data_IF_997874968810
#
_entry.id   IF_997874968810
#
_cell.length_a   1.000
_cell.length_b   1.000
_cell.length_c   1.000
_cell.angle_alpha   90.00
_cell.angle_beta   90.00
_cell.angle_gamma   90.00
#
_symmetry.space_group_name_H-M   'P 1'
#
loop_
_entity.id
_entity.type
_entity.pdbx_description
1 polymer ?
#
# COMPACT_ATOMS: atom_id res chain seq x y z
N UNK A 1 4.88 16.07 36.32
CA UNK A 1 3.82 14.84 36.77
C UNK A 1 2.89 14.93 35.54
N UNK A 2 1.97 16.31 35.05
CA UNK A 2 0.96 16.01 33.93
C UNK A 2 2.01 15.60 32.71
N UNK A 3 2.84 16.58 32.22
CA UNK A 3 4.10 16.33 31.27
C UNK A 3 4.49 15.09 30.81
N UNK A 4 4.92 14.30 32.31
CA UNK A 4 5.19 12.82 31.71
C UNK A 4 4.01 12.03 31.40
N UNK A 5 3.21 11.77 31.76
CA UNK A 5 2.27 11.07 31.57
C UNK A 5 1.80 11.40 29.82
N UNK A 6 1.11 12.69 29.42
CA UNK A 6 1.00 13.23 28.38
C UNK A 6 1.92 12.58 27.39
N UNK A 7 3.50 13.11 27.27
CA UNK A 7 4.90 12.44 26.63
C UNK A 7 4.58 11.37 26.38
N UNK A 8 4.44 10.16 27.31
CA UNK A 8 4.27 8.82 27.27
C UNK A 8 2.97 8.25 26.41
N UNK A 9 1.63 9.12 26.84
CA UNK A 9 0.58 9.03 25.62
C UNK A 9 1.06 9.24 24.51
N UNK A 10 1.58 10.37 24.13
CA UNK A 10 1.48 10.42 22.57
C UNK A 10 2.28 10.02 21.96
N UNK A 11 3.91 9.18 22.53
CA UNK A 11 5.23 8.41 22.07
C UNK A 11 4.40 7.14 21.91
N UNK A 12 3.37 6.69 22.72
CA UNK A 12 3.15 5.21 22.17
C UNK A 12 2.02 5.32 21.28
N UNK A 13 1.33 6.15 20.98
CA UNK A 13 -0.05 6.93 20.11
C UNK A 13 0.95 6.53 18.86
N UNK A 14 1.95 7.27 18.77
CA UNK A 14 2.92 7.05 17.09
C UNK A 14 3.53 5.19 17.15
N UNK A 15 4.29 5.18 18.51
CA UNK A 15 4.64 3.89 18.24
C UNK A 15 3.36 2.80 17.53
N UNK A 16 2.21 2.72 17.99
CA UNK A 16 1.37 1.81 17.69
C UNK A 16 0.98 2.53 15.84
N UNK A 17 0.81 3.68 15.58
CA UNK A 17 0.57 4.08 14.39
C UNK A 17 1.53 3.85 13.53
N UNK A 18 2.71 3.50 13.32
CA UNK A 18 4.58 3.65 12.89
C UNK A 18 4.37 2.14 12.63
N UNK A 19 3.83 0.75 13.91
CA UNK A 19 3.72 -0.44 13.75
C UNK A 19 3.24 -0.68 12.60
N UNK A 20 1.69 -0.68 12.65
CA UNK A 20 0.68 -0.71 11.96
C UNK A 20 1.03 -0.20 10.78
N UNK A 21 1.57 0.63 10.33
CA UNK A 21 1.87 0.67 8.95
C UNK A 21 3.14 0.21 8.42
N UNK A 22 4.03 -0.01 9.41
CA UNK A 22 5.10 -0.83 8.83
C UNK A 22 4.68 -2.74 8.46
N UNK A 23 3.45 -2.79 9.25
CA UNK A 23 2.64 -4.37 8.96
C UNK A 23 1.79 -3.94 7.84
N UNK A 24 1.13 -2.73 7.47
CA UNK A 24 0.63 -2.64 6.45
C UNK A 24 1.81 -2.95 5.12
N UNK A 25 2.82 -1.81 5.11
CA UNK A 25 3.51 -1.83 4.43
C UNK A 25 4.29 -3.71 3.59
N UNK A 26 4.68 -3.99 4.54
CA UNK A 26 4.95 -5.76 4.51
C UNK A 26 4.19 -6.40 3.86
N UNK A 27 2.79 -6.10 4.16
CA UNK A 27 1.62 -6.90 3.46
C UNK A 27 1.52 -6.44 2.29
N UNK A 28 1.24 -4.99 1.84
CA UNK A 28 1.64 -4.73 0.50
C UNK A 28 2.64 -5.19 -0.61
N UNK A 29 3.95 -5.51 -0.10
CA UNK A 29 4.87 -5.83 -0.34
C UNK A 29 4.57 -7.32 -0.77
N UNK A 30 4.20 -8.47 0.37
CA UNK A 30 3.65 -9.55 -0.31
C UNK A 30 3.12 -9.70 -0.88
N UNK A 31 2.21 -8.94 -1.45
CA UNK A 31 0.84 -9.21 -2.00
C UNK A 31 1.56 -8.44 -3.46
N UNK A 32 2.46 -7.91 -3.93
CA UNK A 32 2.54 -7.30 -4.83
C UNK A 32 3.63 -8.16 -5.53
N UNK A 33 4.53 -9.32 -4.98
CA UNK A 33 5.37 -10.39 -5.20
C UNK A 33 4.85 -11.02 -6.03
N UNK A 34 6.40 -12.07 -7.03
CA UNK A 34 5.61 -12.28 -7.94
C UNK A 34 4.62 -13.58 -7.92
N UNK A 35 5.02 -14.38 -6.42
CA UNK A 35 4.23 -15.33 -6.17
C UNK A 35 2.67 -15.24 -5.64
N UNK A 36 2.12 -13.69 -6.04
CA UNK A 36 0.97 -13.59 -5.26
C UNK A 36 0.02 -12.74 -6.62
N UNK A 37 0.38 -11.25 -6.39
CA UNK A 37 -0.25 -10.50 -8.03
C UNK A 37 0.08 -11.00 -8.98
N UNK A 38 1.52 -11.03 -9.07
CA UNK A 38 2.67 -10.85 -10.28
C UNK A 38 1.83 -12.26 -11.06
N UNK A 39 1.84 -13.76 -9.89
CA UNK A 39 1.58 -14.53 -10.71
C UNK A 39 0.07 -14.93 -11.54
N UNK A 40 -0.61 -14.00 -10.09
CA UNK A 40 -2.25 -13.95 -11.41
C UNK A 40 -2.37 -13.11 -12.63
N UNK A 41 -2.02 -12.07 -12.31
CA UNK A 41 -1.31 -11.43 -13.32
C UNK A 41 -0.27 -12.09 -14.80
N UNK A 42 0.08 -12.79 -14.31
CA UNK A 42 1.09 -13.98 -15.14
C UNK A 42 -0.18 -14.60 -15.76
N UNK A 43 -0.91 -15.37 -14.98
CA UNK A 43 -2.02 -16.55 -15.26
C UNK A 43 -3.08 -15.94 -16.69
N UNK A 44 -3.45 -14.23 -16.35
CA UNK A 44 -4.48 -13.70 -16.59
C UNK A 44 -4.24 -13.22 -18.20
N UNK A 45 -2.23 -13.08 -18.42
CA UNK A 45 -2.10 -12.56 -19.75
C UNK A 45 -2.00 -14.35 -20.32
N UNK A 46 -1.77 -15.84 -19.46
CA UNK A 46 -1.60 -16.44 -20.59
C UNK A 46 -3.41 -17.15 -21.06
N UNK A 47 -4.15 -16.74 -20.22
CA UNK A 47 -5.21 -17.27 -20.08
C UNK A 47 -6.00 -15.94 -21.64
N UNK A 48 -5.42 -15.16 -21.86
CA UNK A 48 -6.07 -13.98 -23.14
C UNK A 48 -5.19 -14.22 -23.68
N UNK A 49 -3.70 -15.04 -23.98
CA UNK A 49 -2.96 -15.71 -25.47
C UNK A 49 -4.13 -16.86 -25.91
N UNK A 50 -4.45 -17.54 -24.71
CA UNK A 50 -5.49 -18.47 -25.40
C UNK A 50 -6.31 -18.19 -26.17
N UNK A 51 -6.96 -16.75 -26.24
CA UNK A 51 -7.96 -15.96 -26.69
C UNK A 51 -7.86 -15.53 -28.21
N UNK A 52 -6.45 -15.62 -28.50
CA UNK A 52 -5.67 -15.48 -30.14
C UNK A 52 -6.02 -16.24 -31.29
N UNK A 53 -6.25 -17.43 -30.89
CA UNK A 53 -6.93 -18.16 -32.01
C UNK A 53 -8.15 -18.04 -32.54
N UNK A 54 -8.98 -17.45 -31.28
CA UNK A 54 -10.28 -16.81 -31.59
C UNK A 54 -10.18 -15.46 -32.58
N UNK A 55 -9.53 -14.57 -32.65
CA UNK A 55 -9.21 -13.80 -33.83
C UNK A 55 -9.51 -14.25 -35.63
N UNK A 56 -8.31 -15.50 -35.63
CA UNK A 56 -8.91 -16.28 -36.80
C UNK A 56 -9.89 -16.68 -37.14
N UNK A 57 -10.50 -17.46 -36.25
CA UNK A 57 -11.46 -18.09 -36.41
C UNK A 57 -12.85 -17.05 -36.43
N UNK A 58 -12.75 -15.94 -36.10
CA UNK A 58 -14.03 -14.78 -36.54
C UNK A 58 -13.48 -14.47 -37.96
N UNK A 59 -12.29 -14.22 -38.24
CA UNK A 59 -11.57 -14.03 -39.66
C UNK A 59 -12.46 -15.21 -40.76
N UNK A 60 -12.04 -16.34 -40.41
CA UNK A 60 -13.17 -17.02 -41.10
C UNK A 60 -13.77 -17.51 -41.47
N UNK A 61 -14.93 -16.57 -40.61
CA UNK A 61 -16.63 -16.66 -40.14
C UNK A 61 -16.78 -15.79 -41.38
N UNK A 62 -15.88 -14.39 -41.05
CA UNK A 62 -16.35 -13.40 -41.44
C UNK A 62 -16.37 -13.39 -43.15
N UNK A 63 -15.04 -13.88 -43.70
CA UNK A 63 -14.76 -14.43 -44.94
C UNK A 63 -16.29 -15.37 -45.44
N UNK A 64 -16.98 -16.48 -44.58
CA UNK A 64 -17.51 -17.19 -45.53
C UNK A 64 -18.94 -16.21 -45.39
N UNK A 65 -19.02 -15.39 -44.79
CA UNK A 65 -20.15 -14.78 -45.15
C UNK A 65 -19.80 -14.01 -46.59
N UNK A 66 -18.84 -13.60 -46.35
CA UNK A 66 -18.33 -12.20 -47.67
C UNK A 66 -18.38 -13.48 -48.92
N UNK A 67 -18.30 -14.65 -48.66
CA UNK A 67 -18.49 -15.39 -49.96
C UNK A 67 -19.53 -15.97 -50.18
N UNK A 68 -20.59 -15.99 -49.29
CA UNK A 68 -21.60 -16.51 -49.06
C UNK A 68 -22.70 -15.79 -50.20
N UNK A 69 -23.56 -16.79 -50.84
CA UNK A 69 -24.31 -16.17 -52.48
C UNK A 69 -26.05 -16.69 -52.07
N UNK A 70 -27.14 -16.03 -52.34
CA UNK A 70 -28.09 -16.58 -52.36
C UNK A 70 -28.97 -16.95 -51.34
N UNK A 71 -29.36 -18.30 -50.69
CA UNK A 71 -29.70 -19.07 -49.54
C UNK A 71 -28.73 -19.31 -48.61
N UNK A 72 -27.13 -19.35 -49.32
CA UNK A 72 -26.57 -19.41 -48.48
C UNK A 72 -26.16 -18.12 -47.16
N UNK A 73 -26.03 -17.01 -47.71
CA UNK A 73 -26.29 -15.58 -46.76
C UNK A 73 -26.69 -16.11 -45.17
N UNK A 74 -27.97 -16.19 -45.13
CA UNK A 74 -28.12 -15.99 -43.86
C UNK A 74 -27.88 -17.28 -43.32
N UNK A 75 -27.83 -18.50 -43.35
CA UNK A 75 -26.64 -19.53 -42.56
C UNK A 75 -25.40 -18.66 -41.82
N UNK A 76 -24.98 -18.05 -42.94
CA UNK A 76 -23.27 -17.56 -42.67
C UNK A 76 -23.41 -16.62 -41.80
N UNK A 77 -24.48 -15.56 -41.51
CA UNK A 77 -24.59 -14.57 -41.14
C UNK A 77 -24.90 -14.96 -39.67
N UNK A 78 -25.37 -16.27 -39.76
CA UNK A 78 -26.17 -16.67 -37.84
C UNK A 78 -25.17 -17.01 -37.65
N UNK A 79 -24.29 -18.04 -38.44
CA UNK A 79 -22.64 -18.48 -37.49
C UNK A 79 -21.77 -17.56 -37.62
N UNK A 80 -21.87 -16.26 -38.06
CA UNK A 80 -20.95 -15.25 -37.11
C UNK A 80 -21.29 -15.03 -36.36
N UNK A 81 -22.77 -14.54 -35.93
CA UNK A 81 -23.17 -13.93 -35.07
C UNK A 81 -23.34 -15.35 -33.85
N UNK A 82 -23.26 -16.39 -33.88
CA UNK A 82 -23.10 -17.46 -32.57
C UNK A 82 -21.46 -17.41 -32.42
N UNK A 83 -20.61 -17.31 -33.16
CA UNK A 83 -19.03 -17.32 -33.57
C UNK A 83 -18.84 -15.86 -32.31
N UNK A 84 -19.11 -15.11 -32.90
CA UNK A 84 -18.66 -13.46 -32.28
C UNK A 84 -19.70 -13.73 -30.73
N UNK A 85 -20.71 -14.17 -30.26
CA UNK A 85 -21.40 -14.10 -29.30
C UNK A 85 -20.56 -15.11 -28.40
N UNK A 86 -19.91 -16.25 -28.43
CA UNK A 86 -19.08 -16.84 -27.96
C UNK A 86 -17.79 -16.15 -27.40
N UNK A 87 -17.22 -15.58 -28.43
CA UNK A 87 -16.15 -14.90 -27.50
C UNK A 87 -16.11 -13.63 -27.02
N UNK A 88 -17.32 -13.08 -27.08
CA UNK A 88 -18.23 -12.04 -26.25
C UNK A 88 -18.03 -12.38 -25.23
N UNK A 89 -18.59 -13.86 -25.00
CA UNK A 89 -18.67 -14.28 -23.66
C UNK A 89 -17.35 -14.74 -22.95
N UNK A 90 -16.53 -14.94 -23.51
CA UNK A 90 -14.71 -15.64 -23.18
C UNK A 90 -14.09 -14.19 -22.73
N UNK A 91 -14.50 -13.13 -23.51
CA UNK A 91 -13.44 -11.73 -23.14
C UNK A 91 -14.71 -10.79 -21.81
N UNK A 92 -15.45 -11.32 -22.06
CA UNK A 92 -16.41 -10.76 -20.54
C UNK A 92 -16.15 -11.74 -19.02
N UNK A 93 -15.66 -13.14 -19.18
CA UNK A 93 -15.01 -13.90 -18.22
C UNK A 93 -13.68 -13.24 -18.20
N UNK A 94 -13.11 -13.46 -18.89
CA UNK A 94 -11.49 -12.28 -18.64
C UNK A 94 -11.60 -11.48 -18.07
N UNK A 95 -12.39 -10.58 -18.44
CA UNK A 95 -12.79 -8.89 -18.01
C UNK A 95 -12.80 -9.13 -16.38
N UNK A 96 -13.73 -10.35 -16.43
CA UNK A 96 -13.97 -10.84 -14.40
C UNK A 96 -13.46 -11.00 -13.30
N UNK A 97 -12.37 -11.89 -14.29
CA UNK A 97 -10.66 -12.09 -13.48
C UNK A 97 -10.22 -11.24 -13.43
N UNK A 98 -10.12 -10.22 -14.24
CA UNK A 98 -8.63 -9.17 -13.94
C UNK A 98 -9.78 -7.74 -13.05
N UNK A 99 -10.75 -7.95 -13.11
CA UNK A 99 -11.46 -7.17 -12.19
C UNK A 99 -11.20 -7.50 -10.17
N UNK A 100 -11.13 -9.47 -10.69
CA UNK A 100 -10.94 -9.91 -8.61
C UNK A 100 -9.49 -9.11 -8.57
N UNK A 101 -8.40 -9.36 -9.75
CA UNK A 101 -6.75 -8.29 -9.18
C UNK A 101 -7.25 -7.09 -9.06
N UNK A 102 -7.95 -6.49 -9.97
CA UNK A 102 -8.02 -5.02 -9.24
C UNK A 102 -8.84 -4.39 -8.30
N UNK A 103 -9.71 -5.67 -7.48
CA UNK A 103 -10.39 -5.49 -6.31
C UNK A 103 -9.06 -6.03 -5.24
N UNK A 104 -8.69 -6.76 -5.41
CA UNK A 104 -7.31 -7.03 -4.24
C UNK A 104 -6.35 -5.89 -4.15
N UNK A 105 -5.81 -5.22 -5.15
CA UNK A 105 -5.34 -4.06 -5.27
C UNK A 105 -5.84 -2.93 -4.79
N UNK A 106 -7.04 -2.57 -5.13
CA UNK A 106 -8.26 -1.60 -4.29
C UNK A 106 -8.13 -1.75 -2.57
N UNK A 107 -8.10 -3.56 -2.21
CA UNK A 107 -8.28 -3.52 -1.01
C UNK A 107 -7.13 -3.36 -0.25
N UNK A 108 -5.73 -3.27 -1.06
CA UNK A 108 -4.93 -2.59 -0.30
C UNK A 108 -4.65 -0.96 -0.12
N UNK A 109 -5.68 -0.45 -0.57
CA UNK A 109 -5.52 1.13 -0.62
C UNK A 109 -7.10 1.29 0.81
N UNK A 110 -8.19 0.73 0.40
CA UNK A 110 -9.04 0.99 1.45
C UNK A 110 -9.06 0.22 2.44
N UNK A 111 -8.62 -0.73 2.11
CA UNK A 111 -9.28 -1.88 3.22
C UNK A 111 -10.34 -2.43 2.70
N UNK A 112 -11.29 -3.89 2.97
CA UNK A 112 -12.03 -4.43 2.75
C UNK A 112 -13.29 -4.24 3.71
N UNK A 113 -13.31 -3.09 4.37
CA UNK A 113 -14.51 -2.67 4.83
C UNK A 113 -14.08 -1.31 5.69
N UNK A 114 -15.17 -0.74 6.22
CA UNK A 114 -14.47 0.84 6.95
C UNK A 114 -13.92 0.87 8.15
N UNK A 115 -13.94 -0.59 8.43
CA UNK A 115 -13.00 -0.71 10.04
C UNK A 115 -11.96 -0.95 9.89
N UNK A 116 -11.54 -1.80 9.04
CA UNK A 116 -9.94 -1.97 8.17
C UNK A 116 -8.97 -1.33 8.84
N UNK A 117 -7.95 -1.52 9.19
CA UNK A 117 -6.65 -0.44 10.01
C UNK A 117 -6.01 -1.07 9.26
N UNK A 118 -5.34 -1.99 8.47
CA UNK A 118 -4.34 -2.87 7.80
C UNK A 118 -4.12 -2.20 6.39
N UNK A 119 -4.59 -1.12 5.95
CA UNK A 119 -5.00 -0.34 4.70
C UNK A 119 -3.77 0.30 4.29
N UNK A 120 -3.27 1.13 3.49
CA UNK A 120 -2.89 2.08 2.86
C UNK A 120 -3.45 3.53 3.38
N UNK A 121 -4.81 3.97 3.44
CA UNK A 121 -5.30 5.32 3.32
C UNK A 121 -5.50 5.51 5.27
N UNK A 122 -5.71 4.17 5.86
CA UNK A 122 -5.45 4.14 7.22
C UNK A 122 -4.65 4.49 7.80
N UNK A 123 -3.30 3.87 7.04
CA UNK A 123 -2.11 4.11 7.83
C UNK A 123 -1.42 5.72 7.62
N UNK A 124 -1.64 6.06 6.09
CA UNK A 124 -1.47 7.63 6.11
C UNK A 124 -2.27 8.57 6.87
N UNK A 125 -3.68 8.37 7.21
CA UNK A 125 -4.36 9.19 8.23
C UNK A 125 -3.66 8.89 9.71
N UNK A 126 -3.29 7.65 10.18
CA UNK A 126 -2.76 7.57 11.42
C UNK A 126 -1.36 7.91 11.24
N UNK A 127 -0.46 7.95 10.71
CA UNK A 127 0.82 8.85 10.51
C UNK A 127 0.92 10.13 10.91
N UNK A 128 -0.38 11.09 9.77
CA UNK A 128 -0.77 12.22 10.09
C UNK A 128 -1.21 12.88 11.40
N UNK A 129 -1.68 11.76 12.27
CA UNK A 129 -2.15 11.91 13.50
C UNK A 129 -1.10 12.14 14.10
N UNK A 130 -0.25 11.04 14.03
CA UNK A 130 0.99 10.88 14.99
C UNK A 130 1.99 11.94 14.84
N UNK A 131 2.10 12.79 13.85
CA UNK A 131 2.74 14.34 13.33
C UNK A 131 2.28 15.44 14.26
N UNK A 132 0.83 15.31 14.07
CA UNK A 132 0.11 16.08 15.57
C UNK A 132 0.65 15.74 16.47
N UNK A 133 0.63 14.41 17.10
CA UNK A 133 1.20 14.10 18.71
C UNK A 133 2.48 13.97 18.54
N UNK A 134 3.35 14.23 17.63
CA UNK A 134 4.71 15.12 17.65
C UNK A 134 4.54 16.56 17.63
N UNK A 135 3.97 17.17 16.94
CA UNK A 135 3.63 18.89 17.40
C UNK A 135 3.52 19.16 18.80
N UNK A 136 2.72 18.39 18.82
CA UNK A 136 1.97 18.39 20.91
C UNK A 136 3.22 18.29 21.53
N UNK A 137 3.85 17.30 21.56
CA UNK A 137 5.42 16.63 22.29
C UNK A 137 6.14 17.87 22.44
N UNK A 138 6.10 18.88 21.11
CA UNK A 138 7.37 19.42 21.04
C UNK A 138 6.37 21.07 21.41
N UNK A 139 5.37 21.22 21.94
CA UNK A 139 4.87 22.44 23.01
C UNK A 139 4.84 21.93 24.16
N UNK A 140 5.36 20.39 24.69
CA UNK A 140 5.88 20.69 26.10
C UNK A 140 6.81 21.00 26.46
N UNK A 141 7.20 21.79 27.75
CA UNK A 141 8.62 22.04 28.43
C UNK A 141 9.43 20.74 28.20
N UNK A 142 10.21 21.76 27.65
CA UNK A 142 11.72 20.41 27.84
C UNK A 142 11.28 18.93 27.19
N UNK A 143 10.45 19.42 26.12
CA UNK A 143 10.46 17.86 25.15
C UNK A 143 11.06 17.98 23.92
N UNK A 144 11.01 19.39 23.12
CA UNK A 144 11.74 19.15 22.17
C UNK A 144 13.15 18.73 21.94
N UNK A 145 13.44 17.44 22.19
CA UNK A 145 14.57 16.43 21.86
C UNK A 145 15.07 16.56 20.90
N UNK A 146 16.95 16.14 20.80
CA UNK A 146 16.99 15.12 19.40
C UNK A 146 16.22 13.93 19.24
N UNK A 147 15.74 13.03 19.94
CA UNK A 147 15.13 11.88 19.74
C UNK A 147 13.32 12.11 18.91
N UNK A 148 13.24 13.27 19.74
CA UNK A 148 11.54 13.77 19.23
C UNK A 148 12.03 14.17 17.91
N UNK A 149 13.04 14.94 17.38
CA UNK A 149 13.21 14.86 16.01
C UNK A 149 13.22 14.30 14.80
N UNK A 150 14.08 13.26 15.49
CA UNK A 150 14.76 12.08 14.98
C UNK A 150 13.14 10.84 14.82
N UNK A 151 12.43 10.82 15.49
CA UNK A 151 10.74 10.38 15.31
C UNK A 151 10.39 10.90 14.38
N UNK A 152 10.04 12.63 14.63
CA UNK A 152 9.66 13.13 13.40
C UNK A 152 10.02 12.71 12.03
N UNK A 153 11.05 12.84 12.02
CA UNK A 153 12.01 12.41 10.22
C UNK A 153 11.37 11.42 9.95
N UNK A 154 11.42 10.09 11.31
CA UNK A 154 11.15 8.51 10.70
C UNK A 154 9.54 8.93 10.37
N UNK A 155 8.76 9.14 11.01
CA UNK A 155 7.30 9.50 10.17
C UNK A 155 7.07 10.20 9.36
N UNK A 156 7.63 11.24 9.15
CA UNK A 156 7.60 11.94 7.83
C UNK A 156 7.90 10.90 6.49
N UNK A 157 8.90 10.62 6.86
CA UNK A 157 9.62 9.29 5.81
C UNK A 157 8.71 8.39 5.40
N UNK A 158 8.19 7.87 6.42
CA UNK A 158 7.41 6.49 6.44
C UNK A 158 5.53 7.30 6.04
N UNK A 159 5.03 8.45 6.13
CA UNK A 159 3.85 9.15 5.46
C UNK A 159 4.24 8.99 3.94
N UNK A 160 5.61 9.50 3.28
CA UNK A 160 5.91 9.99 1.98
C UNK A 160 5.81 8.64 1.53
N UNK A 161 6.42 7.78 2.00
CA UNK A 161 6.46 6.24 1.22
C UNK A 161 4.60 5.88 1.32
N UNK A 162 4.27 5.52 2.04
CA UNK A 162 2.95 5.28 2.00
C UNK A 162 1.87 5.95 0.84
N UNK A 163 1.96 7.13 0.83
CA UNK A 163 1.08 8.38 -0.04
C UNK A 163 1.77 7.76 -1.35
N UNK A 164 3.02 7.59 -1.64
CA UNK A 164 3.85 7.15 -2.86
C UNK A 164 3.48 5.70 -3.06
N UNK A 165 3.37 4.78 -2.20
CA UNK A 165 2.32 3.41 -2.38
C UNK A 165 1.00 3.52 -2.64
N UNK A 166 0.52 4.39 -2.29
CA UNK A 166 -1.17 4.36 -1.94
C UNK A 166 -1.30 4.70 -3.62
N UNK A 167 -0.98 5.94 -4.23
CA UNK A 167 -0.84 6.51 -5.46
C UNK A 167 -0.34 5.54 -6.72
N UNK A 168 0.50 4.82 -6.34
CA UNK A 168 1.36 3.89 -7.30
C UNK A 168 -0.27 2.53 -7.65
N UNK A 169 -0.41 2.27 -6.66
CA UNK A 169 -1.43 1.22 -6.42
C UNK A 169 -2.91 1.58 -7.46
N UNK A 170 -3.26 3.17 -6.68
CA UNK A 170 -4.42 3.68 -7.41
C UNK A 170 -4.15 3.82 -9.03
N UNK A 171 -2.97 4.18 -9.67
CA UNK A 171 -2.33 4.22 -11.19
C UNK A 171 -2.28 2.39 -11.63
N UNK A 172 -2.08 1.28 -10.67
CA UNK A 172 -1.88 0.17 -11.42
C UNK A 172 -3.70 -0.44 -11.28
N UNK A 173 -4.89 -0.11 -10.31
CA UNK A 173 -6.09 0.06 -10.57
C UNK A 173 -6.77 0.43 -11.52
N UNK A 174 -6.09 1.57 -11.75
CA UNK A 174 -7.38 2.91 -12.96
C UNK A 174 -6.03 1.62 -14.78
N UNK A 175 -5.28 1.31 -14.90
CA UNK A 175 -4.57 0.63 -15.54
C UNK A 175 -5.72 -0.52 -16.10
N UNK A 176 -5.29 -1.74 -15.30
CA UNK A 176 -6.15 -2.65 -15.16
C UNK A 176 -7.94 -2.29 -15.81
N UNK A 177 -8.93 -1.06 -14.95
CA UNK A 177 -10.02 -0.08 -15.27
C UNK A 177 -10.23 -0.13 -16.82
N UNK A 178 -8.94 0.24 -17.73
CA UNK A 178 -8.84 0.45 -19.30
C UNK A 178 -9.02 -0.90 -19.91
N UNK A 179 -8.21 -1.66 -19.73
CA UNK A 179 -8.28 -3.07 -20.28
C UNK A 179 -9.94 -3.72 -20.08
N UNK A 180 -10.20 -3.45 -18.94
CA UNK A 180 -12.05 -3.82 -18.19
C UNK A 180 -12.89 -2.82 -19.34
N UNK A 181 -12.56 -1.94 -19.72
CA UNK A 181 -13.42 -0.75 -20.15
C UNK A 181 -13.15 -1.52 -22.16
N UNK A 182 -12.54 -1.60 -22.04
CA UNK A 182 -12.12 -2.56 -23.47
C UNK A 182 -13.20 -3.69 -23.62
N UNK A 183 -12.69 -4.50 -22.75
CA UNK A 183 -13.41 -5.52 -22.61
C UNK A 183 -14.92 -5.39 -22.52
N UNK A 184 -15.16 -4.61 -22.01
CA UNK A 184 -16.94 -4.34 -22.04
C UNK A 184 -17.50 -3.60 -23.09
N UNK A 185 -17.13 -2.55 -23.82
CA UNK A 185 -17.22 -2.08 -24.88
C UNK A 185 -17.03 -3.00 -26.16
N UNK A 186 -16.41 -4.08 -25.77
CA UNK A 186 -16.26 -5.06 -26.83
C UNK A 186 -18.00 -6.15 -26.96
N UNK A 187 -17.92 -6.54 -25.67
CA UNK A 187 -18.84 -7.89 -25.09
C UNK A 187 -20.50 -6.71 -25.35
N UNK A 188 -20.31 -5.80 -25.20
CA UNK A 188 -22.08 -4.90 -25.42
C UNK A 188 -22.25 -4.14 -26.61
N UNK A 189 -21.26 -4.51 -27.29
CA UNK A 189 -21.60 -3.71 -28.68
C UNK A 189 -22.24 -5.29 -30.02
N UNK A 190 -23.35 -4.12 -30.47
CA UNK A 190 -24.11 -5.06 -31.66
C UNK A 190 -23.43 -5.63 -33.08
N UNK A 191 -23.73 -6.92 -33.26
CA UNK A 191 -22.73 -7.48 -34.41
C UNK A 191 -22.64 -6.80 -35.36
N UNK A 192 -23.50 -5.73 -35.97
CA UNK A 192 -23.86 -4.99 -36.76
C UNK A 192 -22.70 -3.69 -36.29
N UNK A 193 -22.20 -3.30 -35.51
CA UNK A 193 -21.40 -2.22 -35.09
C UNK A 193 -19.61 -2.55 -35.04
N UNK A 194 -19.65 -4.14 -34.87
CA UNK A 194 -18.05 -4.55 -34.93
C UNK A 194 -17.62 -5.03 -36.32
N UNK A 195 -16.06 -5.11 -36.18
CA UNK A 195 -15.40 -5.71 -37.09
C UNK A 195 -14.75 -6.98 -36.11
N UNK A 196 -15.78 -8.07 -36.83
CA UNK A 196 -15.74 -8.78 -35.11
C UNK A 196 -13.87 -9.20 -35.07
N UNK A 197 -13.32 -10.13 -35.70
CA UNK A 197 -12.02 -10.27 -35.49
C UNK A 197 -11.25 -9.08 -35.92
N UNK A 198 -10.96 -8.30 -36.01
CA UNK A 198 -10.55 -6.83 -35.76
C UNK A 198 -10.81 -6.24 -34.26
N UNK A 199 -12.24 -5.66 -33.72
CA UNK A 199 -12.31 -5.82 -32.73
C UNK A 199 -11.74 -6.87 -31.81
N UNK A 200 -12.10 -8.43 -31.97
CA UNK A 200 -11.23 -9.19 -30.80
C UNK A 200 -10.24 -8.96 -30.55
N UNK A 201 -9.18 -8.92 -31.57
CA UNK A 201 -7.73 -8.57 -31.63
C UNK A 201 -7.18 -7.31 -31.13
N UNK A 202 -8.24 -5.87 -31.39
CA UNK A 202 -7.61 -4.68 -30.47
C UNK A 202 -8.31 -5.10 -28.67
N UNK A 203 -9.29 -5.87 -28.85
CA UNK A 203 -9.48 -5.91 -27.15
C UNK A 203 -8.75 -6.56 -26.51
N UNK A 204 -8.57 -8.14 -27.05
CA UNK A 204 -7.21 -8.77 -26.41
C UNK A 204 -6.17 -7.96 -26.57
N UNK A 205 -5.51 -7.45 -27.07
CA UNK A 205 -4.16 -6.71 -27.35
C UNK A 205 -4.37 -5.26 -26.11
N UNK A 206 -5.44 -4.24 -26.04
CA UNK A 206 -5.58 -3.56 -25.05
C UNK A 206 -5.69 -4.46 -23.18
N UNK A 207 -6.24 -5.60 -23.19
CA UNK A 207 -6.57 -5.82 -21.99
C UNK A 207 -4.96 -6.74 -21.80
N UNK A 208 -4.08 -7.43 -23.23
CA UNK A 208 -2.78 -7.71 -22.35
C UNK A 208 -1.42 -6.73 -22.03
N UNK A 209 -2.20 -5.70 -22.46
CA UNK A 209 -1.14 -4.13 -22.24
C UNK A 209 -1.46 -3.96 -20.93
N UNK A 210 -2.73 -3.69 -20.54
CA UNK A 210 -3.15 -3.28 -19.07
C UNK A 210 -2.50 -4.07 -17.82
N UNK A 211 -2.38 -5.57 -18.41
CA UNK A 211 -1.84 -6.79 -17.59
C UNK A 211 -0.37 -6.26 -17.44
N UNK A 212 0.34 -6.30 -18.27
CA UNK A 212 1.56 -5.97 -18.67
C UNK A 212 1.93 -4.82 -17.68
N UNK A 213 1.92 -3.86 -18.23
CA UNK A 213 1.57 -2.79 -17.61
C UNK A 213 1.80 -2.10 -15.63
N UNK A 214 0.43 -3.26 -15.47
CA UNK A 214 0.21 -3.36 -14.27
C UNK A 214 1.12 -4.36 -13.39
N UNK A 215 1.83 -5.08 -14.33
CA UNK A 215 2.70 -6.20 -13.72
C UNK A 215 4.04 -5.50 -13.69
N UNK A 216 4.26 -5.04 -14.60
CA UNK A 216 6.01 -4.15 -14.26
C UNK A 216 5.88 -3.11 -13.38
N UNK A 217 4.70 -2.20 -13.07
CA UNK A 217 4.70 -1.63 -11.88
C UNK A 217 4.54 -2.42 -10.60
N UNK A 218 3.92 -3.47 -10.54
CA UNK A 218 3.97 -3.81 -9.50
C UNK A 218 5.49 -5.04 -9.03
N UNK A 219 5.66 -5.31 -9.91
CA UNK A 219 7.37 -5.49 -9.68
C UNK A 219 8.40 -4.53 -9.16
N UNK A 220 8.19 -3.37 -10.04
CA UNK A 220 8.90 -1.77 -9.61
C UNK A 220 8.52 -1.84 -7.86
N UNK A 221 7.70 -1.63 -8.15
CA UNK A 221 6.96 -1.59 -6.43
C UNK A 221 7.05 -2.21 -5.21
N UNK A 222 7.37 -3.95 -5.84
CA UNK A 222 7.56 -4.52 -5.07
C UNK A 222 9.44 -4.54 -4.80
N UNK A 223 10.18 -4.26 -5.70
CA UNK A 223 11.89 -4.06 -5.91
C UNK A 223 11.86 -3.13 -4.94
N UNK A 224 11.68 -1.82 -4.61
CA UNK A 224 11.23 -0.51 -4.29
C UNK A 224 10.75 -0.69 -2.93
N UNK A 225 9.88 -1.48 -2.60
CA UNK A 225 9.41 -1.38 -0.90
C UNK A 225 10.55 -2.95 -0.23
N UNK A 226 11.05 -3.71 -1.11
CA UNK A 226 11.87 -4.86 -0.43
C UNK A 226 12.95 -4.27 -0.08
N UNK A 227 13.44 -3.40 -0.92
CA UNK A 227 14.95 -2.36 -0.84
C UNK A 227 14.78 -1.62 0.51
N UNK A 228 13.53 -1.02 0.49
CA UNK A 228 13.52 -0.12 1.75
C UNK A 228 12.77 -0.65 2.95
N UNK A 229 12.52 -2.13 3.14
CA UNK A 229 12.13 -2.80 3.99
C UNK A 229 12.73 -2.61 5.67
N UNK A 230 14.12 -2.42 5.50
CA UNK A 230 14.87 -2.28 6.69
C UNK A 230 15.21 -0.95 7.38
N UNK A 231 14.39 -0.08 6.05
CA UNK A 231 13.96 1.20 6.95
C UNK A 231 12.84 0.91 7.78
N UNK A 232 11.48 0.86 6.97
CA UNK A 232 10.77 0.85 7.72
C UNK A 232 10.76 0.23 9.10
N UNK A 233 11.40 -1.09 9.39
CA UNK A 233 11.66 -2.03 10.60
C UNK A 233 12.35 -0.76 11.58
N UNK A 234 13.52 0.17 10.94
CA UNK A 234 14.09 0.69 12.18
C UNK A 234 13.45 1.83 12.72
N UNK A 235 12.70 2.15 11.80
CA UNK A 235 11.62 3.64 12.52
C UNK A 235 10.45 3.05 13.38
N UNK A 236 10.14 1.81 13.10
CA UNK A 236 9.28 0.98 14.08
C UNK A 236 9.92 0.67 15.30
N UNK A 237 11.02 0.25 15.33
CA UNK A 237 11.73 -0.07 16.55
C UNK A 237 12.33 1.44 17.06
N UNK A 238 12.80 2.15 16.58
CA UNK A 238 12.99 3.53 17.26
C UNK A 238 12.03 4.07 17.66
N UNK A 239 10.88 4.36 16.92
CA UNK A 239 9.52 4.59 17.60
C UNK A 239 9.39 3.87 19.16
N UNK A 240 9.22 2.21 19.40
CA UNK A 240 9.08 1.62 20.15
C UNK A 240 10.39 2.14 21.31
N UNK A 241 11.28 2.20 20.88
CA UNK A 241 12.70 2.52 21.66
C UNK A 241 12.19 4.13 22.49
N UNK A 242 11.50 5.15 21.91
CA UNK A 242 11.30 6.20 22.29
C UNK A 242 10.05 6.14 23.41
N UNK A 243 8.92 5.08 22.98
CA UNK A 243 7.82 4.95 23.69
C UNK A 243 8.25 4.55 25.16
N UNK A 244 8.94 3.44 25.22
CA UNK A 244 9.09 2.50 26.07
C UNK A 244 10.22 3.21 27.04
N UNK A 245 11.02 4.24 26.76
CA UNK A 245 11.55 5.74 27.34
C UNK A 245 10.75 6.61 28.27
N UNK A 246 10.07 6.98 27.78
CA UNK A 246 8.89 8.06 27.82
C UNK A 246 7.88 7.30 29.08
N UNK A 247 7.64 6.22 28.65
CA UNK A 247 6.41 5.69 29.85
C UNK A 247 7.55 4.84 31.19
N UNK A 248 9.20 4.70 31.06
CA UNK A 248 10.34 4.81 32.03
C UNK A 248 9.59 5.76 32.96
N UNK A 249 10.01 6.73 32.29
CA UNK A 249 9.93 8.53 32.90
C UNK A 249 8.86 8.49 33.65
N UNK A 250 7.53 7.94 32.79
CA UNK A 250 6.60 8.21 33.99
C UNK A 250 6.22 7.47 34.59
N UNK A 251 6.28 6.36 35.14
CA UNK A 251 6.25 5.59 35.94
C UNK A 251 7.47 5.99 36.91
N UNK A 252 8.67 6.42 37.11
CA UNK A 252 9.60 6.77 37.88
C UNK A 252 8.97 8.24 38.25
N UNK A 253 8.76 8.99 37.82
CA UNK A 253 8.43 10.55 38.13
C UNK A 253 6.67 9.92 39.11
N UNK A 254 5.95 9.15 38.91
CA UNK A 254 4.95 8.95 39.62
C UNK A 254 5.09 8.02 41.03
N UNK A 255 6.30 7.63 41.07
CA UNK A 255 6.99 6.69 42.05
C UNK A 255 7.29 8.26 42.93
N UNK A 256 8.14 8.72 42.68
CA UNK A 256 8.49 10.12 43.06
C UNK A 256 7.46 11.12 43.83
N UNK A 257 6.50 11.08 43.13
CA UNK A 257 5.03 11.54 43.56
C UNK A 257 4.24 11.08 44.53
N UNK A 258 4.43 9.59 44.63
CA UNK A 258 3.66 8.90 45.57
C UNK A 258 4.64 9.03 47.11
N UNK A 259 6.01 9.14 46.79
CA UNK A 259 6.71 8.79 48.15
C UNK A 259 6.88 10.58 48.53
N UNK A 260 6.81 11.81 47.81
CA UNK A 260 6.48 12.59 48.53
C UNK A 260 5.44 12.66 48.69
N UNK A 261 4.34 12.59 48.61
CA UNK A 261 2.93 12.30 49.05
C UNK A 261 2.86 11.56 50.40
N UNK A 262 3.44 10.65 50.65
CA UNK A 262 3.97 9.47 51.78
C UNK A 262 4.04 10.77 52.62
N UNK A 263 5.86 11.33 52.50
CA UNK A 263 6.44 11.68 53.32
C UNK A 263 5.39 12.95 53.92
N UNK A 264 5.06 13.72 53.13
CA UNK A 264 4.14 14.80 53.34
C UNK A 264 3.04 14.31 54.58
N UNK A 265 2.39 13.20 54.38
CA UNK A 265 1.35 12.46 55.22
C UNK A 265 1.78 12.30 56.30
N UNK A 266 3.36 11.98 56.27
CA UNK A 266 4.35 11.18 57.54
C UNK A 266 4.49 12.18 58.34
N UNK A 267 4.34 13.21 57.33
CA UNK A 267 4.87 14.72 58.37
C UNK A 267 6.20 14.84 58.72
N UNK A 268 6.85 14.54 57.76
CA UNK A 268 8.01 14.72 57.37
C UNK A 268 8.32 15.92 56.61
N UNK A 269 9.16 17.08 56.69
CA UNK A 269 9.24 18.26 56.08
C UNK A 269 10.10 17.58 54.35
N UNK A 270 9.88 17.27 53.61
CA UNK A 270 10.70 16.82 52.58
C UNK A 270 11.50 18.26 51.87
N UNK A 271 12.88 17.45 52.41
CA UNK A 271 14.12 18.87 51.83
C UNK A 271 14.23 18.90 50.28
N UNK A 272 13.87 19.33 49.65
CA UNK A 272 13.24 19.34 47.91
C UNK A 272 15.04 19.31 47.73
N UNK A 273 15.64 17.88 47.31
CA UNK A 273 16.94 17.76 47.01
C UNK A 273 17.32 18.79 45.68
N UNK A 274 17.36 20.29 45.52
CA UNK A 274 17.95 21.25 44.50
C UNK A 274 18.64 20.85 43.71
N UNK A 275 18.87 20.58 42.48
CA UNK A 275 19.57 20.88 41.50
C UNK A 275 21.24 20.19 41.89
N UNK A 276 20.68 18.78 41.28
CA UNK A 276 21.85 18.23 40.25
C UNK A 276 21.87 16.84 40.58
N UNK A 277 21.08 16.45 39.28
CA UNK A 277 21.39 15.05 38.53
C UNK A 277 22.00 15.43 37.19
N UNK A 278 23.24 15.60 36.73
CA UNK A 278 23.41 15.45 35.44
C UNK A 278 22.89 14.22 34.53
N UNK A 279 22.04 15.19 33.66
CA UNK A 279 21.48 14.57 32.67
C UNK A 279 22.32 13.09 32.64
N UNK A 280 21.61 12.03 32.60
CA UNK A 280 22.56 10.54 32.12
C UNK A 280 23.12 10.48 31.00
N UNK A 281 24.53 11.55 30.46
CA UNK A 281 25.02 10.89 29.03
C UNK A 281 24.75 9.46 29.13
N UNK A 282 23.93 8.75 28.43
CA UNK A 282 23.63 7.57 27.99
C UNK A 282 24.89 7.77 27.07
N UNK A 283 25.96 6.67 27.28
CA UNK A 283 27.25 6.43 26.72
C UNK A 283 26.43 6.13 24.90
N UNK A 284 26.84 7.56 24.47
CA UNK A 284 26.67 7.18 22.89
C UNK A 284 26.38 5.83 22.38
N UNK A 285 25.32 5.63 21.99
CA UNK A 285 24.94 3.69 22.00
C UNK A 285 25.59 3.47 20.82
N UNK A 286 26.06 2.34 20.63
CA UNK A 286 26.98 1.89 19.22
C UNK A 286 25.98 1.65 18.23
N UNK A 287 25.12 2.35 18.47
CA UNK A 287 24.19 2.74 16.92
C UNK A 287 24.43 3.98 16.49
N UNK A 288 25.15 5.07 17.15
CA UNK A 288 25.91 6.14 16.41
C UNK A 288 26.83 5.69 14.80
N UNK A 289 27.07 4.76 15.44
CA UNK A 289 28.29 3.93 14.40
C UNK A 289 27.47 3.29 13.41
N UNK A 290 26.17 2.88 13.30
CA UNK A 290 25.16 1.61 12.50
C UNK A 290 24.65 2.55 12.51
N UNK A 291 24.40 3.78 12.49
CA UNK A 291 23.02 4.71 11.65
C UNK A 291 24.28 5.99 10.80
N UNK A 292 25.95 5.93 11.30
CA UNK A 292 26.66 7.04 10.44
C UNK A 292 27.74 6.08 9.25
N UNK A 293 27.24 5.13 9.67
CA UNK A 293 27.37 4.28 7.80
C UNK A 293 26.53 4.76 7.05
N UNK A 294 26.97 4.47 5.49
CA UNK A 294 26.68 6.06 4.43
C UNK A 294 25.34 5.80 4.36
N UNK A 295 24.46 7.16 4.83
CA UNK A 295 23.27 7.45 4.28
C UNK A 295 23.56 8.57 3.11
N UNK A 296 24.13 7.38 2.09
CA UNK A 296 24.26 8.14 0.78
C UNK A 296 23.98 6.96 0.00
N UNK A 297 23.26 6.99 -1.33
CA UNK A 297 23.05 5.94 -1.88
C UNK A 297 21.97 5.21 -1.68
N UNK A 298 21.31 5.42 -1.10
CA UNK A 298 19.79 4.72 -1.47
C UNK A 298 18.20 5.59 -1.40
N UNK A 299 18.56 6.75 -1.76
CA UNK A 299 17.50 7.41 -2.85
C UNK A 299 16.99 6.84 -3.43
N UNK A 300 15.52 6.72 -3.67
CA UNK A 300 14.62 6.27 -4.81
C UNK A 300 14.93 7.17 -5.41
N UNK A 301 15.28 6.62 -6.83
CA UNK A 301 15.17 7.52 -7.81
C UNK A 301 13.82 7.33 -8.07
N UNK A 302 13.03 8.39 -7.22
CA UNK A 302 11.45 8.78 -7.98
C UNK A 302 11.46 9.23 -8.84
#
# INVERSE_FOLDING_TARGET
MANEAEFAHYTDQIAKAVIEVNATLRSVTYDLGDDQIGRVLGSRSDDLAMLRPGVDGLAAAELTVQRAEGAAVAPAKGNLVHTLAAYQGDVEAQSARIGGVQRTLGEQRTGTNPQDRHCLQAGSQALESALKDLDRIEQLPGRATADVAKLRTGVEYLKNVVDVVDSRVDQMTAQLSEGRQAAYKFHTAAPSELQPSADLGRTIGRMQDSIADTRDNAQRLHADLAKSSGGFQSVAEFAVGVANGAHAEQQDAAQEAEQLADAVRAGVNPTARADQHPVAHQPESDLSRRLNGPAQEGGLKL
#
